data_IF_272188766203
#
_entry.id   IF_272188766203
#
_cell.length_a   1.000
_cell.length_b   1.000
_cell.length_c   1.000
_cell.angle_alpha   90.00
_cell.angle_beta   90.00
_cell.angle_gamma   90.00
#
_symmetry.space_group_name_H-M   'P 1'
#
loop_
_entity.id
_entity.type
_entity.pdbx_description
1 polymer ?
#
# COMPACT_ATOMS: atom_id res chain seq x y z
N UNK A 1 22.69 10.54 -12.32
CA UNK A 1 21.11 10.12 -12.70
C UNK A 1 20.87 8.88 -12.13
N UNK A 2 19.40 8.78 -11.61
CA UNK A 2 18.90 7.61 -10.54
C UNK A 2 19.00 6.65 -11.03
N UNK A 3 18.84 5.66 -10.98
CA UNK A 3 18.01 4.46 -11.60
C UNK A 3 16.74 3.97 -11.92
N UNK A 4 15.89 5.27 -11.21
CA UNK A 4 14.59 4.83 -11.32
C UNK A 4 13.93 4.59 -12.75
N UNK A 5 14.35 5.44 -13.29
CA UNK A 5 14.14 4.94 -15.13
C UNK A 5 14.74 3.99 -15.72
N UNK A 6 15.17 3.42 -15.04
CA UNK A 6 15.44 1.87 -15.90
C UNK A 6 13.96 1.04 -15.64
N UNK A 7 13.32 1.19 -14.56
CA UNK A 7 13.22 -0.41 -14.16
C UNK A 7 11.56 -0.36 -15.07
N UNK A 8 10.79 1.16 -15.61
CA UNK A 8 10.04 0.90 -16.52
C UNK A 8 10.27 0.91 -17.71
N UNK A 9 12.17 1.29 -17.91
CA UNK A 9 12.65 1.06 -19.28
C UNK A 9 12.88 -0.43 -19.88
N UNK A 10 13.19 -1.33 -18.79
CA UNK A 10 13.62 -2.41 -18.70
C UNK A 10 12.21 -3.62 -19.07
N UNK A 11 11.18 -3.27 -18.47
CA UNK A 11 9.72 -4.00 -18.64
C UNK A 11 9.39 -3.92 -19.99
N UNK A 12 9.87 -3.03 -20.74
CA UNK A 12 8.83 -2.62 -22.24
C UNK A 12 10.55 -3.15 -23.30
N UNK A 13 11.58 -3.16 -22.85
CA UNK A 13 12.73 -3.51 -23.73
C UNK A 13 12.40 -5.26 -23.59
N UNK A 14 12.47 -5.70 -22.35
CA UNK A 14 12.49 -7.14 -22.41
C UNK A 14 11.64 -7.78 -23.51
N UNK A 15 10.20 -7.14 -23.87
CA UNK A 15 9.05 -7.39 -24.82
C UNK A 15 9.74 -7.22 -26.60
N UNK A 16 11.07 -6.16 -26.43
CA UNK A 16 11.03 -6.10 -27.83
C UNK A 16 12.30 -7.13 -28.28
N UNK A 17 13.42 -7.61 -28.01
CA UNK A 17 14.33 -8.42 -28.04
C UNK A 17 13.80 -9.37 -28.10
N UNK A 18 12.97 -10.03 -27.63
CA UNK A 18 12.35 -11.41 -28.01
C UNK A 18 11.37 -11.41 -29.14
N UNK A 19 10.99 -10.60 -29.93
CA UNK A 19 10.67 -10.54 -31.32
C UNK A 19 11.25 -10.53 -32.18
N UNK A 20 12.91 -11.00 -31.90
CA UNK A 20 13.70 -11.29 -33.34
C UNK A 20 14.11 -12.99 -33.31
N UNK A 21 13.62 -13.66 -32.61
CA UNK A 21 14.03 -15.13 -32.40
C UNK A 21 12.48 -15.84 -32.49
N UNK A 22 12.89 -16.83 -33.46
CA UNK A 22 11.63 -17.74 -33.80
C UNK A 22 11.00 -18.80 -32.57
N UNK A 23 10.70 -18.06 -31.91
CA UNK A 23 10.17 -18.87 -30.76
C UNK A 23 8.51 -18.67 -30.02
N UNK A 24 7.82 -19.62 -29.82
CA UNK A 24 6.88 -19.81 -29.91
C UNK A 24 6.64 -18.48 -28.57
N UNK A 25 4.97 -17.90 -28.75
CA UNK A 25 4.48 -16.95 -27.66
C UNK A 25 4.66 -17.23 -26.53
N UNK A 26 4.24 -17.88 -26.35
CA UNK A 26 4.65 -18.74 -24.59
C UNK A 26 5.96 -18.79 -24.01
N UNK A 27 7.12 -19.24 -25.06
CA UNK A 27 8.20 -19.76 -24.67
C UNK A 27 8.86 -18.24 -24.16
N UNK A 28 8.52 -17.00 -25.09
CA UNK A 28 9.26 -15.62 -25.13
C UNK A 28 8.71 -14.79 -24.05
N UNK A 29 7.37 -14.93 -23.43
CA UNK A 29 6.60 -14.38 -22.29
C UNK A 29 7.27 -15.80 -20.99
N UNK A 30 6.98 -16.39 -21.06
CA UNK A 30 8.24 -17.91 -19.78
C UNK A 30 9.67 -16.91 -19.69
N UNK A 31 10.50 -17.44 -20.52
CA UNK A 31 12.22 -16.65 -20.70
C UNK A 31 12.13 -15.13 -20.03
N UNK A 32 11.04 -13.97 -20.84
CA UNK A 32 10.54 -12.89 -20.61
C UNK A 32 10.71 -13.08 -18.62
N UNK A 33 9.44 -13.68 -18.77
CA UNK A 33 9.18 -13.81 -16.95
C UNK A 33 10.16 -14.01 -15.87
N UNK A 34 11.11 -15.39 -16.84
CA UNK A 34 11.96 -16.19 -15.54
C UNK A 34 13.11 -15.02 -15.60
N UNK A 35 13.77 -14.27 -16.43
CA UNK A 35 15.17 -13.70 -16.20
C UNK A 35 14.37 -12.02 -15.40
N UNK A 36 13.00 -12.22 -15.68
CA UNK A 36 12.42 -10.38 -14.66
C UNK A 36 12.26 -11.07 -13.21
N UNK A 37 11.89 -12.06 -13.27
CA UNK A 37 12.02 -12.68 -11.70
C UNK A 37 13.32 -12.62 -11.18
N UNK A 38 14.35 -13.58 -11.92
CA UNK A 38 15.49 -14.10 -11.41
C UNK A 38 16.21 -11.90 -11.20
N UNK A 39 16.15 -11.07 -11.85
CA UNK A 39 16.78 -10.13 -11.51
C UNK A 39 15.89 -9.48 -10.52
N UNK A 40 14.73 -9.46 -10.20
CA UNK A 40 13.87 -9.24 -9.27
C UNK A 40 14.30 -9.78 -8.05
N UNK A 41 14.43 -11.28 -8.03
CA UNK A 41 15.35 -11.84 -6.79
C UNK A 41 16.32 -11.77 -6.12
N UNK A 42 17.29 -10.82 -7.23
CA UNK A 42 19.06 -10.76 -6.71
C UNK A 42 18.64 -8.86 -6.64
N UNK A 43 17.90 -8.37 -6.87
CA UNK A 43 17.78 -7.37 -6.54
C UNK A 43 17.24 -7.34 -5.21
N UNK A 44 15.70 -8.10 -5.03
CA UNK A 44 15.00 -7.79 -3.82
C UNK A 44 15.20 -6.97 -2.46
N UNK A 45 16.71 -7.26 -2.29
CA UNK A 45 17.05 -7.18 -0.80
C UNK A 45 17.25 -5.36 -0.93
N UNK A 46 17.81 -5.50 -2.03
CA UNK A 46 18.34 -3.48 -2.20
C UNK A 46 16.96 -2.24 -2.37
N UNK A 47 15.63 -3.33 -2.98
CA UNK A 47 14.70 -2.59 -3.61
C UNK A 47 14.02 -1.49 -2.54
N UNK A 48 13.97 -0.27 -2.81
CA UNK A 48 13.88 0.97 -1.59
C UNK A 48 12.27 1.15 -2.65
N UNK A 49 11.99 1.23 -3.63
CA UNK A 49 10.34 1.07 -4.00
C UNK A 49 9.88 0.06 -4.97
N UNK A 50 9.07 -0.48 -4.68
CA UNK A 50 8.39 -1.95 -5.62
C UNK A 50 7.09 -1.05 -5.63
N UNK A 51 6.48 -1.16 -7.06
CA UNK A 51 5.39 -0.52 -7.52
C UNK A 51 5.15 -1.94 -8.27
N UNK A 52 3.57 -2.56 -7.97
CA UNK A 52 2.89 -3.61 -8.62
C UNK A 52 1.42 -3.62 -8.67
N UNK A 53 1.87 -2.11 -8.67
CA UNK A 53 -0.23 -1.15 -9.12
C UNK A 53 -0.81 -1.92 -10.43
N UNK A 54 -1.90 -2.27 -10.61
CA UNK A 54 -2.80 -2.68 -11.70
C UNK A 54 -2.13 -4.35 -12.22
N UNK A 55 -1.28 -4.58 -11.40
CA UNK A 55 -0.54 -6.06 -12.24
C UNK A 55 -1.76 -7.17 -11.83
N UNK A 56 -2.78 -7.44 -11.60
CA UNK A 56 -3.11 -8.58 -10.77
C UNK A 56 -4.57 -8.70 -11.20
N UNK A 57 -4.98 -9.29 -12.20
CA UNK A 57 -6.69 -9.68 -12.97
C UNK A 57 -7.56 -10.01 -11.88
N UNK A 58 -7.25 -10.49 -10.98
CA UNK A 58 -7.79 -11.21 -10.08
C UNK A 58 -7.41 -10.50 -8.51
N UNK A 59 -8.58 -10.25 -7.58
CA UNK A 59 -8.37 -9.63 -6.30
C UNK A 59 -6.93 -10.49 -6.04
N UNK A 60 -6.45 -9.53 -5.39
CA UNK A 60 -4.69 -9.74 -4.85
C UNK A 60 -4.99 -9.85 -3.71
N UNK A 61 -4.59 -11.14 -2.69
CA UNK A 61 -4.20 -10.92 -1.18
C UNK A 61 -2.50 -10.38 -0.94
N UNK A 62 -2.66 -10.15 -0.45
CA UNK A 62 -1.51 -9.55 0.82
C UNK A 62 -1.18 -10.21 1.53
N UNK A 63 0.20 -11.08 1.08
CA UNK A 63 1.20 -12.34 1.62
C UNK A 63 2.07 -12.13 2.04
N UNK A 64 2.21 -12.22 3.51
CA UNK A 64 3.52 -11.67 3.81
C UNK A 64 4.98 -12.51 2.99
N UNK A 65 5.19 -13.60 2.65
CA UNK A 65 6.40 -14.68 2.18
C UNK A 65 6.54 -13.47 0.88
N UNK A 66 5.76 -12.26 -0.25
CA UNK A 66 5.94 -12.05 -1.36
C UNK A 66 6.36 -11.03 -1.12
N UNK A 67 6.63 -10.38 0.02
CA UNK A 67 7.81 -8.91 0.45
C UNK A 67 8.93 -9.61 0.85
N UNK A 68 8.87 -10.44 1.67
CA UNK A 68 9.96 -10.92 3.01
C UNK A 68 11.05 -10.86 2.60
N UNK A 69 11.75 -10.84 1.29
CA UNK A 69 13.18 -10.13 1.28
C UNK A 69 13.71 -8.86 0.80
N UNK A 70 12.35 -8.11 1.24
CA UNK A 70 12.17 -6.38 0.67
C UNK A 70 12.76 -5.65 2.16
N UNK A 71 13.48 -6.18 2.82
CA UNK A 71 14.20 -5.46 4.08
C UNK A 71 14.47 -3.53 4.06
N UNK A 72 14.62 -3.40 2.73
CA UNK A 72 15.27 -1.99 2.46
C UNK A 72 13.83 -0.80 1.71
N UNK A 73 12.69 -1.71 1.87
CA UNK A 73 11.64 -1.50 0.67
C UNK A 73 11.13 0.04 1.91
N UNK A 74 10.89 1.28 1.22
CA UNK A 74 10.67 2.33 1.95
C UNK A 74 9.34 3.01 1.12
N UNK A 75 8.97 2.44 0.12
CA UNK A 75 7.65 2.65 -0.73
C UNK A 75 7.32 2.09 -1.81
N UNK A 76 5.90 1.02 -1.25
CA UNK A 76 5.12 -0.12 -1.80
C UNK A 76 3.57 0.94 -2.56
N UNK A 77 3.35 0.35 -3.61
CA UNK A 77 2.40 1.09 -4.74
C UNK A 77 2.03 -0.53 -5.30
N UNK A 78 0.48 -0.45 -4.71
CA UNK A 78 -0.65 -1.31 -4.37
C UNK A 78 -1.94 -1.23 -4.99
N UNK A 79 -2.07 0.12 -5.47
CA UNK A 79 -3.22 1.04 -6.17
C UNK A 79 -3.25 -0.33 -7.19
N UNK A 80 -5.15 -0.02 -7.44
CA UNK A 80 -5.71 -0.88 -8.96
C UNK A 80 -5.75 -2.27 -8.68
N UNK A 81 -5.55 -3.07 -7.66
CA UNK A 81 -5.40 -4.54 -7.39
C UNK A 81 -6.59 -5.22 -6.55
N UNK A 82 -7.71 -4.58 -6.91
CA UNK A 82 -8.74 -5.20 -5.81
C UNK A 82 -8.54 -6.00 -4.67
N UNK A 83 -7.27 -5.46 -3.69
CA UNK A 83 -7.36 -5.74 -2.58
C UNK A 83 -8.67 -5.53 -1.97
N UNK A 84 -9.22 -6.53 -1.40
CA UNK A 84 -10.19 -6.54 -0.65
C UNK A 84 -10.25 -6.26 1.53
N UNK A 85 -9.10 -6.52 1.65
CA UNK A 85 -8.67 -6.47 2.76
C UNK A 85 -7.20 -6.70 3.33
N UNK A 86 -6.81 -5.83 4.47
CA UNK A 86 -5.50 -6.13 5.29
C UNK A 86 -5.44 -6.73 6.29
N UNK A 87 -4.98 -8.11 6.74
CA UNK A 87 -4.82 -8.97 7.66
C UNK A 87 -3.79 -8.54 8.47
N UNK A 88 -4.09 -9.07 9.58
CA UNK A 88 -2.52 -9.04 10.66
C UNK A 88 -1.25 -9.51 10.40
N UNK A 89 -1.49 -10.50 9.44
CA UNK A 89 -0.18 -11.26 8.34
C UNK A 89 0.18 -11.12 7.11
N UNK A 90 -0.29 -9.90 6.43
CA UNK A 90 -0.15 -9.13 5.41
C UNK A 90 0.94 -9.07 5.04
N UNK A 91 1.82 -8.09 5.71
CA UNK A 91 3.07 -7.60 6.06
C UNK A 91 4.06 -8.42 6.56
N UNK A 92 5.38 -8.65 5.60
CA UNK A 92 6.67 -9.08 6.95
C UNK A 92 7.28 -7.77 7.64
N UNK A 93 8.16 -8.11 9.02
CA UNK A 93 8.80 -6.87 9.17
C UNK A 93 9.54 -6.50 8.00
N UNK A 94 8.89 -4.96 7.75
CA UNK A 94 9.53 -3.87 6.83
C UNK A 94 10.02 -2.68 7.39
N UNK A 95 10.97 -2.44 8.46
CA UNK A 95 11.25 -1.66 8.93
C UNK A 95 11.53 -0.29 8.38
N UNK A 96 11.94 -0.16 6.74
CA UNK A 96 12.66 0.84 6.59
C UNK A 96 11.05 1.39 5.15
N UNK A 97 10.09 1.00 5.62
CA UNK A 97 8.80 1.08 4.90
C UNK A 97 7.96 2.61 5.75
N UNK A 98 8.09 3.21 4.62
CA UNK A 98 7.26 4.97 4.91
C UNK A 98 5.91 4.76 4.01
N UNK A 99 5.93 4.58 2.77
CA UNK A 99 4.68 5.04 2.70
C UNK A 99 4.40 3.31 1.44
N UNK A 100 2.96 3.72 2.05
CA UNK A 100 1.95 2.43 1.44
C UNK A 100 0.44 2.98 0.49
N UNK A 101 0.95 2.71 -0.72
CA UNK A 101 -0.01 3.19 -1.61
C UNK A 101 -1.19 1.76 -1.91
N UNK A 102 -2.12 2.42 -1.31
CA UNK A 102 -3.61 1.31 -1.64
C UNK A 102 -4.64 2.13 -2.39
N UNK A 103 -4.81 3.18 -2.90
CA UNK A 103 -5.60 3.80 -3.60
C UNK A 103 -6.27 2.91 -4.31
N UNK A 104 -7.58 2.97 -4.94
CA UNK A 104 -8.32 2.41 -5.75
C UNK A 104 -8.51 1.04 -6.00
N UNK A 105 -8.39 0.41 -4.54
CA UNK A 105 -8.91 -0.86 -4.30
C UNK A 105 -10.15 -1.10 -4.04
N UNK A 106 -10.45 -2.39 -3.15
CA UNK A 106 -11.91 -2.65 -2.43
C UNK A 106 -11.88 -2.91 -1.06
N UNK A 107 -11.18 -1.85 -0.22
CA UNK A 107 -10.55 -2.43 1.21
C UNK A 107 -11.67 -1.97 2.17
N UNK A 108 -12.49 -3.33 2.35
CA UNK A 108 -13.03 -3.24 3.44
C UNK A 108 -13.20 -3.35 4.83
N UNK A 109 -12.02 -3.88 4.72
CA UNK A 109 -11.47 -4.75 6.69
C UNK A 109 -9.72 -4.30 6.46
N UNK A 110 -9.78 -3.62 7.55
CA UNK A 110 -8.40 -3.27 7.81
C UNK A 110 -8.64 -3.88 9.44
N UNK A 111 -7.89 -5.62 9.32
CA UNK A 111 -7.87 -5.89 10.90
C UNK A 111 -6.80 -5.25 11.99
N UNK A 112 -6.92 -5.82 13.12
CA UNK A 112 -6.37 -5.72 14.23
C UNK A 112 -4.63 -5.60 13.75
N UNK A 113 -3.81 -5.11 14.66
CA UNK A 113 -2.51 -5.47 14.01
C UNK A 113 -2.20 -5.20 12.68
N UNK A 114 -2.68 -5.00 12.01
CA UNK A 114 -2.42 -5.03 10.42
C UNK A 114 -1.31 -4.94 10.07
N UNK A 115 -1.01 -3.82 10.59
CA UNK A 115 -0.17 -2.93 10.13
C UNK A 115 1.26 -2.51 11.86
N UNK A 116 1.41 -3.80 12.62
CA UNK A 116 2.37 -3.94 13.49
C UNK A 116 3.57 -4.25 12.98
N UNK A 117 3.94 -4.58 11.58
CA UNK A 117 5.58 -5.01 11.58
C UNK A 117 5.75 -4.12 10.31
N UNK A 118 5.06 -2.56 10.39
CA UNK A 118 5.24 -1.65 9.15
C UNK A 118 5.82 -0.69 10.13
N UNK A 119 6.76 -0.36 11.34
CA UNK A 119 6.25 0.60 12.12
C UNK A 119 6.70 1.97 11.91
N UNK A 120 7.69 1.90 11.05
CA UNK A 120 7.89 3.42 10.48
C UNK A 120 7.31 3.86 9.07
N UNK A 121 6.07 3.67 9.32
CA UNK A 121 4.73 3.88 8.26
C UNK A 121 4.62 5.52 8.82
N UNK A 122 4.54 6.34 7.35
CA UNK A 122 4.06 7.71 7.36
C UNK A 122 2.99 7.98 6.56
N UNK A 123 3.31 7.89 5.43
CA UNK A 123 2.31 7.76 4.23
C UNK A 123 0.96 6.67 4.15
N UNK A 124 -0.06 6.65 4.66
CA UNK A 124 -1.01 5.54 4.13
C UNK A 124 -2.16 6.01 3.28
N UNK A 125 -2.32 5.84 2.01
CA UNK A 125 -3.47 6.43 1.15
C UNK A 125 -4.32 5.16 0.71
N UNK A 126 -5.40 5.34 1.16
CA UNK A 126 -6.83 4.74 1.50
C UNK A 126 -7.80 5.20 0.19
N UNK A 127 -7.55 6.21 -0.45
CA UNK A 127 -8.36 6.78 -1.07
C UNK A 127 -9.15 5.85 -2.54
N UNK A 128 -10.52 6.29 -2.44
CA UNK A 128 -11.62 5.34 -3.47
C UNK A 128 -11.11 4.15 -3.11
N UNK A 129 -11.79 3.74 -1.88
CA UNK A 129 -11.82 2.34 -1.38
C UNK A 129 -12.86 1.71 -0.70
N UNK A 130 -13.38 0.74 0.12
CA UNK A 130 -14.68 0.88 0.33
C UNK A 130 -14.73 0.54 2.35
N UNK A 131 -14.19 1.18 2.63
CA UNK A 131 -13.88 1.27 4.12
C UNK A 131 -15.51 1.99 4.54
N UNK A 132 -16.22 1.48 5.45
CA UNK A 132 -17.39 2.00 6.14
C UNK A 132 -17.32 2.72 7.39
N UNK A 133 -15.91 1.65 8.51
CA UNK A 133 -16.24 1.81 9.77
C UNK A 133 -14.66 2.43 10.02
N UNK A 134 -14.54 3.44 11.00
CA UNK A 134 -13.22 3.75 11.48
C UNK A 134 -12.88 3.18 12.89
N UNK A 135 -12.31 2.37 13.23
CA UNK A 135 -11.94 1.66 14.76
C UNK A 135 -10.72 2.01 15.33
N UNK A 136 -10.70 2.25 16.74
CA UNK A 136 -9.48 2.69 17.50
C UNK A 136 -8.45 1.78 17.03
N UNK A 137 -8.63 0.31 16.53
CA UNK A 137 -7.66 -1.04 16.88
C UNK A 137 -7.21 -0.80 15.37
N UNK A 138 -7.24 -0.30 14.26
CA UNK A 138 -7.17 -0.22 13.07
C UNK A 138 -5.52 0.41 12.79
N UNK A 139 -5.32 1.64 13.70
CA UNK A 139 -4.22 2.84 13.10
C UNK A 139 -3.65 2.36 14.33
N UNK A 140 -3.41 1.64 15.25
CA UNK A 140 -3.17 1.78 17.01
C UNK A 140 -1.75 1.84 16.88
N UNK A 141 -1.06 1.28 15.95
CA UNK A 141 0.67 1.36 15.84
C UNK A 141 1.26 2.05 14.57
N UNK A 142 -0.03 3.19 14.09
CA UNK A 142 1.26 3.82 13.11
C UNK A 142 1.41 5.13 13.87
N UNK A 143 2.37 5.37 14.91
CA UNK A 143 2.77 6.37 15.70
C UNK A 143 3.53 7.07 15.16
N UNK A 144 4.22 6.78 13.97
CA UNK A 144 4.70 7.31 12.95
C UNK A 144 4.00 8.25 11.61
N UNK A 145 2.64 7.89 11.77
CA UNK A 145 2.08 8.32 10.42
C UNK A 145 1.71 9.72 10.53
N UNK A 146 1.95 10.78 9.51
CA UNK A 146 2.32 12.18 9.21
C UNK A 146 0.84 12.24 8.11
N UNK A 147 0.62 11.22 6.96
CA UNK A 147 -0.17 11.65 6.34
C UNK A 147 -1.32 10.26 6.24
N UNK A 148 -2.71 10.09 6.35
CA UNK A 148 -3.67 9.53 6.33
C UNK A 148 -4.64 9.87 5.45
N UNK A 149 -5.15 9.26 4.38
CA UNK A 149 -6.39 9.64 3.11
C UNK A 149 -7.35 8.48 3.03
N UNK A 150 -8.45 9.00 2.96
CA UNK A 150 -9.26 7.76 3.60
C UNK A 150 -10.71 8.66 2.08
N UNK A 151 -10.05 9.67 0.81
CA UNK A 151 -11.14 10.44 0.51
C UNK A 151 -11.97 9.21 -0.72
N UNK A 152 -13.06 9.63 -0.69
CA UNK A 152 -13.78 8.78 -1.33
C UNK A 152 -14.50 7.15 -1.07
N UNK A 153 -14.20 6.88 0.41
CA UNK A 153 -14.55 5.61 0.65
C UNK A 153 -16.20 6.14 1.38
N UNK A 154 -16.94 4.80 2.14
CA UNK A 154 -18.27 5.46 2.59
C UNK A 154 -18.20 5.62 3.92
N UNK A 155 -17.49 6.12 4.95
CA UNK A 155 -17.27 5.71 6.55
C UNK A 155 -18.27 6.81 6.45
N UNK A 156 -19.45 5.83 7.46
CA UNK A 156 -20.26 6.45 8.27
C UNK A 156 -20.01 6.61 9.67
N UNK A 157 -19.61 6.01 9.96
CA UNK A 157 -19.02 5.55 11.23
C UNK A 157 -17.29 5.89 11.89
N UNK A 158 -17.25 7.03 13.02
CA UNK A 158 -15.75 6.98 13.57
C UNK A 158 -15.86 7.00 14.89
N UNK A 159 -15.61 5.88 15.10
CA UNK A 159 -15.24 5.77 17.14
C UNK A 159 -14.29 6.93 17.22
N UNK A 160 -14.87 7.15 18.93
CA UNK A 160 -13.82 8.35 19.76
C UNK A 160 -12.59 8.27 19.95
N UNK A 161 -12.20 6.89 19.76
CA UNK A 161 -10.92 6.70 19.88
C UNK A 161 -9.89 6.60 18.42
N UNK A 162 -10.50 6.66 17.34
CA UNK A 162 -9.84 5.77 16.63
C UNK A 162 -8.45 6.54 15.81
N UNK A 163 -8.54 7.89 16.25
CA UNK A 163 -7.27 8.55 15.65
C UNK A 163 -6.14 8.65 17.15
N UNK A 164 -6.40 7.91 18.52
CA UNK A 164 -6.05 8.73 19.38
C UNK A 164 -4.44 8.34 19.36
N UNK A 165 -3.95 7.70 18.56
CA UNK A 165 -2.27 7.08 18.42
C UNK A 165 -1.73 7.69 17.59
N UNK A 166 -2.57 8.69 16.92
CA UNK A 166 -1.77 9.07 15.16
C UNK A 166 -1.37 10.52 15.85
N UNK A 167 0.10 10.76 17.06
CA UNK A 167 0.58 12.06 17.63
C UNK A 167 1.19 12.79 16.82
N UNK A 168 1.60 11.73 15.39
CA UNK A 168 2.49 12.56 14.36
C UNK A 168 1.53 13.26 13.12
N UNK A 169 0.82 12.69 13.31
CA UNK A 169 -0.41 13.39 11.88
C UNK A 169 0.01 14.64 11.38
N UNK A 170 -0.11 15.06 10.35
CA UNK A 170 -0.13 16.41 10.24
C UNK A 170 -1.41 16.44 8.80
N UNK A 171 -2.11 15.34 8.12
CA UNK A 171 -3.02 15.14 7.37
C UNK A 171 -3.41 14.13 7.86
N UNK A 172 -4.89 14.12 7.72
CA UNK A 172 -6.32 13.46 7.84
C UNK A 172 -7.36 14.19 6.85
N UNK A 173 -7.54 13.25 5.86
CA UNK A 173 -8.57 13.76 4.63
C UNK A 173 -9.56 12.51 4.78
N UNK A 174 -10.41 12.87 4.82
CA UNK A 174 -12.07 12.29 4.70
C UNK A 174 -13.60 12.94 3.81
N UNK A 175 -12.50 13.71 3.13
CA UNK A 175 -13.18 14.18 1.86
C UNK A 175 -14.48 13.32 1.38
N UNK A 176 -15.36 13.00 1.02
CA UNK A 176 -16.22 12.43 -0.14
C UNK A 176 -16.65 11.25 0.98
N UNK A 177 -16.70 11.17 2.27
CA UNK A 177 -17.45 10.06 2.58
C UNK A 177 -19.00 10.15 3.35
N UNK A 178 -19.32 9.52 3.85
CA UNK A 178 -20.72 9.75 4.29
C UNK A 178 -20.71 10.16 5.77
N UNK A 179 -20.15 10.79 6.29
CA UNK A 179 -20.04 10.99 7.44
C UNK A 179 -21.17 11.56 8.14
N UNK A 180 -22.08 11.42 8.65
CA UNK A 180 -23.30 12.55 9.44
C UNK A 180 -23.15 12.96 10.53
N UNK A 181 -22.26 12.45 11.46
CA UNK A 181 -21.68 13.12 13.05
C UNK A 181 -20.47 12.77 13.08
N UNK A 182 -19.83 13.66 13.70
CA UNK A 182 -18.37 13.08 14.49
C UNK A 182 -18.38 13.10 16.01
N UNK A 183 -17.77 12.14 16.59
CA UNK A 183 -17.69 12.33 18.20
C UNK A 183 -17.08 13.77 18.76
N UNK A 184 -17.39 14.10 19.61
CA UNK A 184 -16.60 15.50 20.07
C UNK A 184 -15.38 15.18 20.48
N UNK A 185 -14.52 14.39 20.77
CA UNK A 185 -12.98 14.14 20.92
C UNK A 185 -12.68 13.68 20.15
N UNK A 186 -12.84 13.01 19.31
CA UNK A 186 -12.13 12.50 17.16
C UNK A 186 -11.09 12.62 17.41
N UNK A 187 -10.43 14.27 17.28
CA UNK A 187 -9.25 14.69 16.85
C UNK A 187 -8.63 15.41 18.13
N UNK A 188 -9.37 14.69 19.25
CA UNK A 188 -8.51 15.34 20.45
C UNK A 188 -6.93 15.29 20.41
N UNK A 189 -6.23 14.15 20.37
CA UNK A 189 -5.42 14.31 20.50
C UNK A 189 -4.51 14.19 18.82
N UNK A 190 -5.01 14.79 18.10
CA UNK A 190 -4.44 15.11 16.70
C UNK A 190 -3.30 17.02 16.75
N UNK A 191 -2.32 16.71 16.14
CA UNK A 191 -1.63 17.79 16.06
C UNK A 191 -2.43 18.90 14.84
N UNK A 192 -3.05 20.39 14.81
CA UNK A 192 -3.67 20.80 13.95
C UNK A 192 -3.47 20.80 12.67
N UNK A 193 -4.35 20.15 11.79
CA UNK A 193 -4.75 20.40 10.11
C UNK A 193 -5.15 19.31 9.72
N UNK A 194 -6.50 19.42 9.40
CA UNK A 194 -7.56 18.01 9.12
C UNK A 194 -8.34 18.76 8.17
N UNK A 195 -8.98 17.68 6.78
CA UNK A 195 -9.43 18.18 5.70
C UNK A 195 -10.70 16.83 6.04
N UNK A 196 -11.93 17.46 6.22
CA UNK A 196 -13.21 16.56 6.46
C UNK A 196 -13.85 16.97 5.70
#
# INVERSE_FOLDING_TARGET
MPLNNYITIISTLLYRDASGMDLRDGEVSAISNFNKLQLMLVQAPYLSTYDISGLFPKPFQIESYKFAKLYQLQVLYLNLNRIQSIKNDSFPFLPAMTTLELQFNEISLIERSAFNLIPNLQILNLTSNKMTNLTSYQFDSLLNLKTLDFTGNLINVIEENAFTNLVKLQQLILAHNMINSLPNLVFQNLPQVYEV
#
